data_IF_904915592570
#
_entry.id   IF_904915592570
#
_cell.length_a   1.000
_cell.length_b   1.000
_cell.length_c   1.000
_cell.angle_alpha   90.00
_cell.angle_beta   90.00
_cell.angle_gamma   90.00
#
_symmetry.space_group_name_H-M   'P 1'
#
loop_
_entity.id
_entity.type
_entity.pdbx_description
1 polymer ?
#
# COMPACT_ATOMS: atom_id res chain seq x y z
N UNK A 1 -45.68 -21.55 -24.16
CA UNK A 1 -46.50 -21.96 -22.52
C UNK A 1 -45.45 -21.31 -21.86
N UNK A 2 -45.92 -20.23 -20.74
CA UNK A 2 -46.62 -20.15 -19.46
C UNK A 2 -45.69 -20.39 -18.41
N UNK A 3 -45.17 -19.52 -17.87
CA UNK A 3 -45.41 -18.94 -16.46
C UNK A 3 -44.65 -19.75 -15.01
N UNK A 4 -43.99 -19.45 -14.60
CA UNK A 4 -43.20 -19.26 -12.91
C UNK A 4 -44.59 -20.19 -12.22
N UNK A 5 -44.23 -21.09 -11.40
CA UNK A 5 -44.14 -21.11 -9.94
C UNK A 5 -42.98 -21.76 -8.94
N UNK A 6 -42.72 -20.85 -8.10
CA UNK A 6 -41.71 -20.65 -7.03
C UNK A 6 -42.57 -21.68 -6.17
N UNK A 7 -41.65 -23.06 -5.25
CA UNK A 7 -42.33 -23.51 -4.08
C UNK A 7 -41.92 -22.97 -2.48
N UNK A 8 -43.11 -23.16 -1.68
CA UNK A 8 -42.82 -22.35 -0.38
C UNK A 8 -42.12 -22.93 0.60
N UNK A 9 -41.80 -21.81 1.24
CA UNK A 9 -41.20 -22.65 2.50
C UNK A 9 -41.92 -23.34 3.34
N UNK A 10 -41.66 -24.11 4.60
CA UNK A 10 -42.07 -24.96 5.44
C UNK A 10 -43.32 -24.73 6.54
N UNK A 11 -43.87 -25.90 6.54
CA UNK A 11 -45.00 -25.83 7.43
C UNK A 11 -44.81 -26.80 8.63
N UNK A 12 -44.42 -26.15 9.71
CA UNK A 12 -44.09 -26.58 10.76
C UNK A 12 -45.64 -27.22 11.58
N UNK A 13 -45.47 -28.62 11.87
CA UNK A 13 -46.46 -29.59 12.67
C UNK A 13 -46.41 -29.60 13.93
N UNK A 14 -46.33 -28.91 15.06
CA UNK A 14 -46.48 -29.21 16.21
C UNK A 14 -47.31 -30.10 16.68
N UNK A 15 -47.31 -30.98 17.23
CA UNK A 15 -47.52 -32.07 18.08
C UNK A 15 -47.37 -32.59 19.13
N UNK A 16 -47.68 -31.74 20.57
CA UNK A 16 -47.30 -32.37 21.37
C UNK A 16 -48.27 -33.70 21.91
N UNK A 17 -48.38 -34.59 23.03
CA UNK A 17 -48.82 -35.40 23.83
C UNK A 17 -48.27 -35.52 24.77
N UNK A 18 -49.03 -35.70 26.45
CA UNK A 18 -48.15 -35.70 27.76
C UNK A 18 -48.42 -36.94 28.17
N UNK A 19 -48.41 -37.69 28.93
CA UNK A 19 -48.13 -38.23 30.37
C UNK A 19 -47.65 -39.85 30.36
N UNK A 20 -47.07 -39.92 31.60
CA UNK A 20 -46.94 -41.74 31.90
C UNK A 20 -45.86 -41.58 33.19
N UNK A 21 -46.57 -41.24 34.03
CA UNK A 21 -45.52 -41.93 35.46
C UNK A 21 -45.49 -43.29 35.77
N UNK A 22 -45.00 -43.93 36.18
CA UNK A 22 -45.38 -44.59 37.71
C UNK A 22 -44.12 -45.84 37.82
N UNK A 23 -44.11 -45.91 39.03
CA UNK A 23 -43.07 -46.76 39.47
C UNK A 23 -41.47 -47.22 39.90
N UNK A 24 -40.91 -47.20 40.83
CA UNK A 24 -39.59 -47.21 41.36
C UNK A 24 -39.51 -48.59 42.09
N UNK A 25 -37.94 -48.99 41.94
CA UNK A 25 -37.67 -49.90 43.20
C UNK A 25 -36.02 -49.72 43.28
N UNK A 26 -35.78 -49.20 44.36
CA UNK A 26 -34.27 -49.91 45.15
C UNK A 26 -33.92 -50.57 44.91
N UNK A 27 -32.66 -51.06 44.41
CA UNK A 27 -31.39 -51.70 45.19
C UNK A 27 -30.29 -51.31 45.14
N UNK A 28 -29.71 -51.24 46.59
CA UNK A 28 -28.67 -51.09 46.54
C UNK A 28 -27.23 -51.60 46.26
N UNK A 29 -25.94 -51.23 45.87
CA UNK A 29 -24.54 -51.16 46.16
C UNK A 29 -23.91 -50.13 45.94
N UNK A 30 -22.88 -50.04 47.01
CA UNK A 30 -21.68 -49.30 47.61
C UNK A 30 -21.14 -49.74 46.26
N UNK A 31 -19.72 -50.00 45.40
CA UNK A 31 -18.87 -50.23 44.76
C UNK A 31 -18.13 -49.36 43.95
N UNK A 32 -16.76 -48.63 44.34
CA UNK A 32 -15.98 -48.79 43.46
C UNK A 32 -16.33 -47.44 42.05
N UNK A 33 -15.52 -46.19 42.39
CA UNK A 33 -15.02 -45.00 41.70
C UNK A 33 -13.97 -45.19 40.49
N UNK A 34 -14.62 -45.81 39.52
CA UNK A 34 -14.04 -46.54 38.51
C UNK A 34 -12.76 -45.54 38.28
N UNK A 35 -11.61 -46.15 38.57
CA UNK A 35 -10.09 -46.04 38.23
C UNK A 35 -9.76 -45.27 36.70
N UNK A 36 -10.56 -45.39 35.84
CA UNK A 36 -10.55 -45.11 34.45
C UNK A 36 -11.05 -43.41 34.48
N UNK A 37 -12.33 -43.43 35.13
CA UNK A 37 -13.14 -42.08 35.51
C UNK A 37 -12.27 -41.09 36.28
N UNK A 38 -11.46 -41.36 37.13
CA UNK A 38 -10.39 -40.38 37.71
C UNK A 38 -9.44 -39.97 36.38
N UNK A 39 -8.50 -41.69 36.14
CA UNK A 39 -7.25 -41.16 35.39
C UNK A 39 -7.67 -39.86 33.93
N UNK A 40 -9.09 -40.43 33.89
CA UNK A 40 -9.53 -39.30 32.72
C UNK A 40 -9.75 -37.73 32.88
N UNK A 41 -10.57 -37.91 34.32
CA UNK A 41 -10.97 -36.62 34.68
C UNK A 41 -9.22 -35.71 34.84
N UNK A 42 -8.57 -36.33 35.42
CA UNK A 42 -7.21 -36.01 35.94
C UNK A 42 -6.31 -35.55 34.69
N UNK A 43 -6.49 -36.48 33.54
CA UNK A 43 -5.79 -36.20 32.08
C UNK A 43 -6.35 -35.11 31.57
N UNK A 44 -7.75 -34.66 31.17
CA UNK A 44 -8.50 -33.76 31.17
C UNK A 44 -8.52 -32.61 31.56
N UNK A 45 -7.73 -32.36 32.89
CA UNK A 45 -7.43 -31.45 34.00
C UNK A 45 -6.07 -30.64 33.84
N UNK A 46 -4.98 -31.59 33.13
CA UNK A 46 -3.54 -31.37 33.20
C UNK A 46 -3.53 -30.86 31.39
N UNK A 47 -4.73 -31.15 30.90
CA UNK A 47 -4.77 -30.66 29.49
C UNK A 47 -5.30 -29.32 29.42
N UNK A 48 -6.18 -28.88 30.65
CA UNK A 48 -6.39 -27.52 31.11
C UNK A 48 -5.73 -26.58 31.63
N UNK A 49 -4.89 -27.07 32.16
CA UNK A 49 -3.64 -26.36 32.93
C UNK A 49 -2.56 -26.07 31.87
N UNK A 50 -2.19 -27.00 30.72
CA UNK A 50 -1.68 -26.88 29.51
C UNK A 50 -2.00 -25.65 28.56
N UNK A 51 -3.19 -25.36 28.49
CA UNK A 51 -3.88 -24.34 27.66
C UNK A 51 -3.54 -23.46 28.43
N UNK A 52 -3.88 -23.41 29.51
CA UNK A 52 -4.50 -22.08 30.33
C UNK A 52 -2.56 -21.27 30.61
N UNK A 53 -1.33 -22.06 30.69
CA UNK A 53 -0.36 -21.99 30.91
C UNK A 53 0.16 -21.57 29.26
N UNK A 54 -0.46 -21.73 28.05
CA UNK A 54 0.19 -21.28 26.83
C UNK A 54 -0.53 -20.46 26.52
N UNK A 55 -1.74 -19.79 27.10
CA UNK A 55 -2.29 -18.40 27.04
C UNK A 55 -1.69 -17.59 28.34
N UNK A 56 -1.42 -17.99 29.16
CA UNK A 56 -0.73 -17.09 29.88
C UNK A 56 0.55 -16.70 29.33
N UNK A 57 1.15 -17.19 28.52
CA UNK A 57 2.98 -17.23 27.95
C UNK A 57 2.27 -16.06 26.78
N UNK A 58 1.45 -16.66 26.12
CA UNK A 58 0.86 -15.51 25.08
C UNK A 58 0.68 -14.25 25.60
N UNK A 59 -0.38 -13.96 26.32
CA UNK A 59 -0.79 -12.49 26.97
C UNK A 59 0.69 -11.83 27.55
N UNK A 60 1.98 -13.09 28.65
CA UNK A 60 3.11 -12.11 28.76
C UNK A 60 3.57 -11.26 27.85
N UNK A 61 4.06 -12.11 26.62
CA UNK A 61 4.72 -11.52 25.12
C UNK A 61 3.91 -10.26 24.81
N UNK A 62 2.38 -9.97 24.35
CA UNK A 62 1.77 -9.54 23.96
C UNK A 62 1.57 -8.45 25.12
N UNK A 63 2.27 -8.32 26.03
CA UNK A 63 2.21 -7.16 27.00
C UNK A 63 3.65 -6.89 27.44
N UNK A 64 4.58 -7.21 26.92
CA UNK A 64 5.72 -7.15 26.82
C UNK A 64 6.24 -6.07 25.61
N UNK A 65 5.78 -6.35 24.61
CA UNK A 65 5.43 -6.02 22.98
C UNK A 65 4.87 -4.31 23.11
N UNK A 66 3.48 -4.41 24.26
CA UNK A 66 2.99 -3.25 24.41
C UNK A 66 3.36 -1.89 25.09
N UNK A 67 4.42 -2.81 26.02
CA UNK A 67 5.34 -1.78 26.47
C UNK A 67 6.52 -1.18 25.63
N UNK A 68 7.09 -1.95 25.12
CA UNK A 68 8.04 -1.35 24.39
C UNK A 68 7.53 -0.88 22.87
N UNK A 69 5.94 -0.97 22.90
CA UNK A 69 5.77 0.07 21.83
C UNK A 69 5.28 1.77 22.07
N UNK A 70 5.02 1.48 23.84
CA UNK A 70 4.85 2.63 24.48
C UNK A 70 6.11 3.18 24.80
N UNK A 71 7.02 2.80 25.02
CA UNK A 71 8.83 3.39 25.03
C UNK A 71 9.07 4.00 23.98
N UNK A 72 9.04 3.14 22.66
CA UNK A 72 9.39 3.99 21.37
C UNK A 72 8.22 5.12 21.03
N UNK A 73 7.28 4.85 21.48
CA UNK A 73 5.80 5.79 21.21
C UNK A 73 6.72 7.04 22.00
N UNK A 74 7.15 7.50 22.99
CA UNK A 74 7.56 8.67 23.40
C UNK A 74 8.49 9.50 23.24
N UNK A 75 9.27 9.05 22.16
CA UNK A 75 10.21 9.88 21.62
C UNK A 75 9.29 10.65 20.71
N UNK A 76 8.47 10.20 19.96
CA UNK A 76 7.02 10.58 19.26
C UNK A 76 6.48 12.23 19.88
N UNK A 77 6.94 12.46 21.08
CA UNK A 77 6.35 13.29 21.84
C UNK A 77 6.64 14.58 21.48
N UNK A 78 6.28 15.15 20.22
CA UNK A 78 6.82 16.52 19.41
C UNK A 78 5.74 17.33 19.97
N UNK A 79 6.14 18.29 21.24
CA UNK A 79 5.93 19.40 21.62
C UNK A 79 7.72 19.89 22.68
N UNK A 80 8.55 19.76 21.46
CA UNK A 80 9.20 21.02 22.32
C UNK A 80 8.86 22.35 20.94
N UNK A 81 8.04 23.33 21.87
CA UNK A 81 7.59 24.49 21.07
C UNK A 81 9.06 25.34 21.46
N UNK A 82 9.44 25.53 19.96
CA UNK A 82 11.25 25.99 20.30
C UNK A 82 11.06 27.60 21.16
N UNK A 83 11.25 27.59 22.14
CA UNK A 83 11.28 28.85 23.12
C UNK A 83 11.58 29.93 23.11
N UNK A 84 12.61 29.90 21.11
CA UNK A 84 13.37 30.66 20.64
C UNK A 84 11.83 31.34 20.03
N UNK A 85 11.03 32.26 19.78
CA UNK A 85 10.28 32.40 19.63
C UNK A 85 9.86 33.09 18.18
N UNK A 86 10.86 33.14 17.46
CA UNK A 86 11.01 32.90 15.66
C UNK A 86 9.90 32.13 15.26
N UNK A 87 8.74 32.56 15.13
CA UNK A 87 8.02 32.14 13.67
C UNK A 87 8.44 31.75 12.53
N UNK A 88 8.48 30.11 12.18
CA UNK A 88 9.03 30.45 10.82
C UNK A 88 8.60 30.82 9.93
N UNK A 89 8.87 31.73 9.13
CA UNK A 89 8.66 32.28 7.61
C UNK A 89 7.95 31.63 7.11
N UNK A 90 6.43 31.21 6.26
CA UNK A 90 5.64 30.41 6.05
C UNK A 90 6.56 29.79 4.57
N UNK A 91 6.45 29.00 5.02
CA UNK A 91 7.03 27.57 3.38
C UNK A 91 5.67 28.30 2.60
N UNK A 92 5.71 29.67 2.05
CA UNK A 92 5.11 30.11 0.60
C UNK A 92 5.45 28.81 -0.11
N UNK A 93 4.74 27.90 -0.42
CA UNK A 93 5.03 26.81 -1.66
C UNK A 93 4.26 27.67 -2.34
N UNK A 94 4.38 28.44 -3.65
CA UNK A 94 4.26 28.88 -4.71
C UNK A 94 3.61 27.65 -5.16
N UNK A 95 2.41 27.53 -5.65
CA UNK A 95 1.96 26.30 -6.02
C UNK A 95 2.20 26.31 -7.56
N UNK A 96 2.96 25.25 -7.87
CA UNK A 96 3.97 25.24 -9.36
C UNK A 96 2.60 25.21 -10.27
N UNK A 97 1.85 26.04 -10.65
CA UNK A 97 0.87 26.74 -11.30
C UNK A 97 0.98 25.71 -13.09
N UNK A 98 2.15 24.78 -13.31
CA UNK A 98 2.65 24.08 -14.53
C UNK A 98 1.68 22.49 -14.48
N UNK A 99 1.43 22.27 -13.34
CA UNK A 99 1.30 21.11 -13.21
C UNK A 99 -0.23 20.76 -13.60
N UNK A 100 -0.75 20.48 -14.50
CA UNK A 100 -1.82 19.77 -14.68
C UNK A 100 -2.59 18.75 -13.99
N UNK A 101 -2.59 18.97 -12.31
CA UNK A 101 -3.56 17.77 -11.75
C UNK A 101 -4.16 16.96 -12.49
N UNK A 102 -4.18 15.90 -13.44
CA UNK A 102 -4.75 15.13 -13.06
C UNK A 102 -5.85 14.54 -12.46
N UNK A 103 -7.20 14.54 -12.23
CA UNK A 103 -8.12 14.46 -11.47
C UNK A 103 -8.98 12.78 -11.76
N UNK A 104 -8.15 11.72 -11.31
CA UNK A 104 -9.05 10.58 -11.36
C UNK A 104 -9.81 10.41 -10.57
N UNK A 105 -11.40 10.63 -11.14
CA UNK A 105 -12.53 10.73 -10.12
C UNK A 105 -12.65 9.49 -9.48
N UNK A 106 -12.01 7.89 -9.51
CA UNK A 106 -12.18 6.78 -8.91
C UNK A 106 -10.98 6.35 -8.23
N UNK A 107 -12.00 6.60 -6.98
CA UNK A 107 -11.23 5.95 -5.76
C UNK A 107 -11.41 4.94 -5.42
N UNK A 108 -10.02 4.35 -5.67
CA UNK A 108 -9.44 3.05 -5.17
C UNK A 108 -8.12 3.49 -3.96
N UNK A 109 -8.35 2.80 -2.57
CA UNK A 109 -7.06 3.13 -2.02
C UNK A 109 -5.85 2.73 -2.13
N UNK A 110 -5.39 3.14 -3.21
CA UNK A 110 -3.92 3.16 -3.27
C UNK A 110 -3.67 4.48 -2.92
N UNK A 111 -2.30 4.38 -2.02
CA UNK A 111 -2.27 5.77 -1.43
C UNK A 111 -1.37 6.60 -2.10
N UNK A 112 -0.44 7.64 -1.67
CA UNK A 112 0.02 8.61 -2.57
C UNK A 112 0.78 7.78 -3.67
N UNK A 113 0.54 7.52 -5.15
CA UNK A 113 0.71 7.38 -6.30
C UNK A 113 1.33 8.80 -6.61
N UNK A 114 2.97 7.83 -6.59
CA UNK A 114 3.75 9.15 -7.58
C UNK A 114 3.28 8.98 -8.99
N UNK A 115 2.14 9.76 -9.27
CA UNK A 115 2.14 10.36 -10.38
C UNK A 115 3.14 11.21 -11.16
N UNK A 116 4.70 10.99 -10.99
CA UNK A 116 5.63 11.88 -11.15
C UNK A 116 5.44 10.95 -12.22
N UNK A 117 4.80 11.77 -13.39
CA UNK A 117 5.33 11.31 -14.78
C UNK A 117 6.82 10.89 -15.82
N UNK A 118 6.48 9.89 -15.38
CA UNK A 118 8.28 9.17 -15.01
C UNK A 118 9.41 9.34 -15.89
N UNK A 119 9.97 10.07 -15.63
CA UNK A 119 11.01 10.40 -16.67
C UNK A 119 11.61 9.19 -16.20
N UNK A 120 11.96 8.46 -17.61
CA UNK A 120 12.94 7.41 -17.86
C UNK A 120 14.60 7.17 -17.81
N UNK A 121 15.12 6.35 -17.57
CA UNK A 121 16.33 6.34 -17.55
C UNK A 121 17.43 6.65 -18.91
N UNK A 122 16.91 6.55 -19.65
CA UNK A 122 17.41 6.78 -21.35
C UNK A 122 16.81 8.37 -21.32
N UNK A 123 16.07 9.11 -20.83
CA UNK A 123 15.80 10.37 -20.76
C UNK A 123 16.89 11.31 -20.01
N UNK A 124 16.94 10.78 -18.95
CA UNK A 124 18.29 10.89 -18.15
C UNK A 124 19.56 10.75 -18.30
N UNK A 125 19.96 9.75 -19.21
CA UNK A 125 20.78 9.34 -19.72
C UNK A 125 21.15 11.03 -20.62
N UNK A 126 20.19 10.84 -21.28
CA UNK A 126 20.61 12.19 -22.68
C UNK A 126 20.71 13.42 -22.15
N UNK A 127 19.85 13.99 -20.77
CA UNK A 127 19.86 15.13 -20.23
C UNK A 127 21.43 15.58 -19.38
N UNK A 128 21.74 14.10 -19.11
CA UNK A 128 23.19 14.45 -18.68
C UNK A 128 24.54 14.58 -19.74
N UNK A 129 24.06 14.07 -20.80
CA UNK A 129 25.22 13.83 -21.93
C UNK A 129 25.20 14.74 -22.91
N UNK A 130 24.35 15.77 -23.01
CA UNK A 130 24.03 16.36 -24.14
C UNK A 130 24.61 17.54 -24.15
N UNK A 131 25.19 18.40 -25.35
CA UNK A 131 25.21 19.65 -25.45
C UNK A 131 24.57 20.74 -25.24
N UNK A 132 24.42 22.30 -25.25
CA UNK A 132 23.91 22.75 -25.13
C UNK A 132 22.66 23.00 -26.46
N UNK A 133 23.53 22.75 -27.56
CA UNK A 133 22.07 22.24 -28.94
C UNK A 133 22.90 21.13 -29.13
N UNK A 134 21.87 20.26 -29.57
CA UNK A 134 21.93 18.88 -30.16
C UNK A 134 21.20 18.49 -31.44
N UNK A 135 21.58 18.06 -32.36
CA UNK A 135 20.45 17.49 -33.16
C UNK A 135 19.74 16.35 -32.79
N UNK A 136 18.92 16.03 -33.39
CA UNK A 136 18.03 14.35 -33.08
C UNK A 136 19.24 13.22 -33.41
N UNK A 137 20.27 13.62 -34.11
CA UNK A 137 21.19 12.36 -34.76
C UNK A 137 22.29 12.37 -33.49
N UNK A 138 22.44 13.34 -33.17
CA UNK A 138 23.53 12.78 -31.62
C UNK A 138 22.72 12.47 -30.11
N UNK A 139 22.06 12.86 -30.07
CA UNK A 139 20.64 12.60 -28.88
C UNK A 139 20.26 11.15 -28.91
N UNK A 140 19.98 10.85 -30.24
CA UNK A 140 19.97 9.43 -30.58
C UNK A 140 21.30 8.03 -30.33
N UNK A 141 22.06 8.97 -30.68
CA UNK A 141 23.69 8.35 -30.41
C UNK A 141 23.91 8.16 -29.02
N UNK A 142 23.35 9.05 -28.39
CA UNK A 142 23.92 9.13 -26.68
C UNK A 142 22.87 8.33 -26.05
N UNK A 143 21.63 8.14 -26.15
CA UNK A 143 20.66 6.87 -26.13
C UNK A 143 20.91 4.99 -26.71
N UNK A 144 22.02 5.08 -27.73
CA UNK A 144 22.62 3.91 -28.77
C UNK A 144 21.00 3.46 -28.79
N UNK A 145 19.78 4.65 -29.77
CA UNK A 145 19.24 3.72 -30.41
C UNK A 145 19.19 3.66 -31.67
N UNK A 146 18.58 2.79 -32.45
CA UNK A 146 18.70 3.23 -34.07
C UNK A 146 16.94 3.30 -34.95
N UNK A 147 16.04 3.12 -33.85
CA UNK A 147 15.25 3.60 -34.86
C UNK A 147 14.66 5.06 -33.99
N UNK A 148 14.56 5.55 -35.48
CA UNK A 148 14.08 7.32 -35.21
C UNK A 148 12.81 7.38 -34.97
N UNK A 149 11.64 7.23 -35.18
CA UNK A 149 10.11 7.29 -34.76
C UNK A 149 9.85 7.24 -33.42
N UNK A 150 10.86 5.71 -32.88
CA UNK A 150 10.28 5.54 -31.68
C UNK A 150 10.95 6.50 -30.11
N UNK A 151 12.64 6.70 -31.32
CA UNK A 151 13.17 7.49 -30.24
C UNK A 151 12.53 9.07 -29.93
N UNK A 152 11.54 9.12 -31.25
CA UNK A 152 11.06 10.61 -30.63
C UNK A 152 9.76 10.67 -30.12
N UNK A 153 8.95 9.54 -30.16
CA UNK A 153 7.72 9.87 -29.11
C UNK A 153 8.02 9.07 -27.91
N UNK A 154 8.85 8.54 -27.88
CA UNK A 154 9.06 7.94 -26.14
C UNK A 154 10.40 8.79 -25.57
N UNK A 155 10.96 9.76 -26.22
CA UNK A 155 11.90 10.12 -25.65
C UNK A 155 12.21 11.97 -25.83
N UNK A 156 12.14 12.15 -27.10
CA UNK A 156 12.07 13.70 -27.21
C UNK A 156 11.16 14.50 -26.63
N UNK A 157 9.33 13.97 -27.71
CA UNK A 157 8.54 14.77 -27.20
C UNK A 157 8.28 14.79 -25.81
N UNK A 158 8.45 13.44 -24.81
CA UNK A 158 8.42 13.66 -23.66
C UNK A 158 9.11 14.57 -22.84
N UNK A 159 10.06 14.77 -23.23
CA UNK A 159 11.34 15.91 -23.07
C UNK A 159 11.11 17.56 -23.25
N UNK A 160 10.89 17.52 -24.51
CA UNK A 160 9.93 18.93 -24.97
C UNK A 160 8.57 19.43 -24.20
N UNK A 161 7.43 18.22 -23.85
CA UNK A 161 6.78 18.39 -23.05
C UNK A 161 6.83 19.11 -21.85
N UNK A 162 7.55 18.18 -21.37
CA UNK A 162 8.92 18.56 -19.65
C UNK A 162 9.16 19.92 -19.96
N UNK A 163 9.55 20.45 -21.07
CA UNK A 163 9.86 21.57 -21.08
C UNK A 163 11.58 21.05 -20.83
N UNK A 164 12.41 20.49 -20.83
CA UNK A 164 13.82 19.84 -20.57
C UNK A 164 14.40 20.77 -21.94
N UNK A 165 13.84 19.91 -22.97
CA UNK A 165 14.12 20.66 -24.65
C UNK A 165 13.48 21.73 -25.10
N UNK A 166 13.55 22.86 -25.74
CA UNK A 166 13.20 23.47 -26.51
C UNK A 166 13.60 23.74 -28.43
N UNK A 167 12.70 23.89 -29.12
CA UNK A 167 12.80 23.64 -30.22
C UNK A 167 13.68 25.26 -30.74
N UNK A 168 14.99 25.07 -31.61
CA UNK A 168 15.44 26.29 -32.18
C UNK A 168 14.87 26.73 -33.41
N UNK A 169 13.96 26.20 -34.28
CA UNK A 169 12.85 27.01 -35.31
C UNK A 169 12.15 26.45 -34.76
N UNK A 170 11.01 27.14 -33.93
CA UNK A 170 9.81 26.96 -33.40
C UNK A 170 8.36 27.04 -34.58
N UNK A 171 8.80 27.87 -35.58
CA UNK A 171 8.20 28.19 -37.12
C UNK A 171 8.42 26.40 -37.75
N UNK A 172 8.99 25.74 -37.88
CA UNK A 172 9.02 24.71 -39.05
C UNK A 172 9.44 23.54 -38.10
N UNK A 173 8.94 23.22 -37.42
CA UNK A 173 9.00 21.92 -36.06
C UNK A 173 9.99 20.27 -37.07
N UNK A 174 9.63 20.35 -38.21
CA UNK A 174 10.17 19.00 -39.39
C UNK A 174 11.32 19.67 -39.87
N UNK A 175 11.19 20.72 -39.39
CA UNK A 175 12.96 21.31 -40.51
C UNK A 175 14.44 20.42 -40.58
N UNK A 176 14.77 20.04 -41.79
CA UNK A 176 15.94 19.19 -41.54
C UNK A 176 17.06 20.03 -40.10
N UNK A 177 17.29 21.31 -40.16
CA UNK A 177 18.05 21.84 -40.00
C UNK A 177 17.96 22.41 -37.83
N UNK A 178 16.58 21.24 -37.72
CA UNK A 178 16.26 21.35 -35.97
C UNK A 178 17.07 20.71 -34.88
N UNK A 179 17.60 21.99 -34.51
CA UNK A 179 18.20 21.57 -33.03
C UNK A 179 17.18 21.85 -31.77
N UNK A 180 17.56 21.15 -30.91
CA UNK A 180 17.10 20.95 -29.60
C UNK A 180 18.12 21.55 -28.25
N UNK A 181 17.75 22.48 -27.79
CA UNK A 181 18.25 23.21 -26.83
C UNK A 181 17.84 23.12 -25.23
N UNK A 182 19.01 22.56 -24.70
CA UNK A 182 17.96 22.75 -23.19
C UNK A 182 18.13 24.21 -22.32
N UNK A 183 16.92 24.10 -21.11
CA UNK A 183 16.49 24.78 -20.94
C UNK A 183 16.46 24.99 -19.46
N UNK A 184 17.83 24.44 -18.77
CA UNK A 184 17.96 24.58 -17.70
C UNK A 184 17.44 24.27 -16.33
N UNK A 185 16.22 23.60 -16.99
CA UNK A 185 14.93 23.42 -15.72
C UNK A 185 15.56 21.83 -14.84
N UNK A 186 16.84 21.21 -15.49
CA UNK A 186 17.13 20.06 -15.17
C UNK A 186 18.09 19.74 -14.39
N UNK A 187 18.03 19.80 -13.34
CA UNK A 187 19.08 20.16 -11.92
C UNK A 187 19.56 18.49 -12.19
N UNK A 188 21.11 18.74 -12.16
CA UNK A 188 22.20 17.55 -11.99
C UNK A 188 22.56 17.45 -10.52
N UNK A 189 21.92 16.07 -10.01
CA UNK A 189 22.29 15.89 -8.54
C UNK A 189 23.68 16.66 -8.24
N UNK A 190 24.54 16.94 -7.65
CA UNK A 190 25.59 17.24 -7.40
C UNK A 190 26.05 16.14 -6.15
N UNK A 191 27.11 15.03 -6.67
CA UNK A 191 27.88 14.32 -5.88
C UNK A 191 28.69 15.12 -5.78
N UNK A 192 29.02 15.43 -3.74
CA UNK A 192 30.15 15.94 -3.15
C UNK A 192 30.91 14.26 -2.96
N UNK A 193 32.17 15.39 -3.06
CA UNK A 193 33.14 14.10 -3.11
C UNK A 193 33.68 14.33 -1.55
#
# INVERSE_FOLDING_TARGET
MRWLKGKKPPVNKAKNDLNGDLFGFDDTQSEGLNNKTRKNKALESLKAIKAKNKQLKTTREQVKNLKELSESAKDFKRNNINKTGKTQEYFNFSKNIDISVIKTSNGTKKGLSKNNKEITQEQIKILKNCKSENTASELRKISKRTNKSKFKENVLDPLIHFGFFELTVPNSPRSPNQKYRLTGKFVRKIQKN
#
